data_IF_434535205395
#
_entry.id   IF_434535205395
#
_cell.length_a   1.000
_cell.length_b   1.000
_cell.length_c   1.000
_cell.angle_alpha   90.00
_cell.angle_beta   90.00
_cell.angle_gamma   90.00
#
_symmetry.space_group_name_H-M   'P 1'
#
loop_
_entity.id
_entity.type
_entity.pdbx_description
1 polymer ?
#
# COMPACT_ATOMS: atom_id res chain seq x y z
N UNK A 1 21.37 -23.10 1.45
CA UNK A 1 20.96 -22.01 1.86
C UNK A 1 20.74 -21.14 0.61
N UNK A 2 19.72 -20.89 0.35
CA UNK A 2 19.36 -20.06 -0.44
C UNK A 2 19.99 -18.33 -0.36
N UNK A 3 20.48 -18.15 -1.33
CA UNK A 3 21.21 -16.62 -1.66
C UNK A 3 20.13 -15.46 -1.06
N UNK A 4 20.60 -14.79 -0.28
CA UNK A 4 19.69 -13.48 0.04
C UNK A 4 19.65 -12.07 -1.21
N UNK A 5 18.21 -12.31 -0.94
CA UNK A 5 18.09 -11.19 -1.58
C UNK A 5 16.93 -10.06 -1.53
N UNK A 6 17.84 -9.14 -0.90
CA UNK A 6 16.62 -7.74 -0.41
C UNK A 6 16.61 -6.74 -2.06
N UNK A 7 15.09 -6.92 -1.27
CA UNK A 7 13.95 -5.50 -2.31
C UNK A 7 14.15 -4.41 -2.04
N UNK A 8 14.32 -3.27 -2.33
CA UNK A 8 14.55 -1.85 -1.24
C UNK A 8 13.78 -1.25 -2.39
N UNK A 9 13.06 -0.71 -1.23
CA UNK A 9 11.71 0.61 -1.38
C UNK A 9 12.22 1.80 -1.80
N UNK A 10 11.97 3.04 -1.44
CA UNK A 10 12.08 4.31 -1.74
C UNK A 10 12.42 4.32 0.13
N UNK A 11 11.33 4.39 1.24
CA UNK A 11 12.09 4.40 2.26
C UNK A 11 13.45 3.18 2.70
N UNK A 12 13.93 2.16 2.16
CA UNK A 12 15.01 1.31 1.96
C UNK A 12 16.21 2.56 1.74
N UNK A 13 16.35 3.11 0.96
CA UNK A 13 17.32 4.84 0.43
C UNK A 13 17.48 5.49 1.35
N UNK A 14 16.10 5.72 2.04
CA UNK A 14 16.05 6.93 2.79
C UNK A 14 16.93 6.84 4.08
N UNK A 15 16.41 4.97 4.93
CA UNK A 15 17.45 4.84 6.10
C UNK A 15 18.66 4.28 5.36
N UNK A 16 19.81 4.25 6.63
CA UNK A 16 20.98 3.53 6.68
C UNK A 16 20.87 2.31 6.71
N UNK A 17 20.44 1.78 6.31
CA UNK A 17 20.24 0.28 6.19
C UNK A 17 21.12 -0.42 6.08
N UNK A 18 21.92 -1.48 6.55
CA UNK A 18 23.09 -2.40 6.29
C UNK A 18 22.58 -3.28 5.62
N UNK A 19 22.97 -3.65 4.24
CA UNK A 19 22.50 -4.77 3.18
C UNK A 19 23.52 -6.01 3.34
N UNK A 20 23.60 -7.08 4.69
CA UNK A 20 24.96 -7.81 4.50
C UNK A 20 24.55 -8.83 4.03
N UNK A 21 26.01 -9.82 3.43
CA UNK A 21 25.82 -11.28 2.66
C UNK A 21 24.52 -11.56 1.69
N UNK A 22 23.64 -10.40 1.25
CA UNK A 22 22.94 -10.93 -0.31
C UNK A 22 23.12 -9.77 -1.15
N UNK A 23 21.94 -10.00 -2.82
CA UNK A 23 21.91 -9.31 -3.56
C UNK A 23 21.31 -8.03 -3.27
N UNK A 24 21.16 -6.92 -3.73
CA UNK A 24 20.72 -6.07 -3.55
C UNK A 24 19.67 -5.52 -4.88
N UNK A 25 18.00 -5.98 -5.17
CA UNK A 25 17.44 -5.03 -6.03
C UNK A 25 16.62 -4.03 -5.91
N UNK A 26 16.24 -2.90 -7.03
CA UNK A 26 14.91 -2.27 -6.58
C UNK A 26 14.17 -2.39 -8.13
N UNK A 27 13.29 -1.59 -8.57
CA UNK A 27 12.19 -1.69 -9.63
C UNK A 27 12.74 -0.09 -10.08
N UNK A 28 12.71 -0.17 -10.72
CA UNK A 28 13.05 1.74 -12.21
C UNK A 28 11.81 2.68 -11.45
N UNK A 29 10.87 2.31 -11.04
CA UNK A 29 9.96 3.32 -10.75
C UNK A 29 10.57 3.80 -9.48
N UNK A 30 10.85 3.09 -8.73
CA UNK A 30 11.46 3.33 -7.30
C UNK A 30 12.50 4.74 -7.21
N UNK A 31 12.78 4.39 -8.48
CA UNK A 31 14.17 5.32 -8.90
C UNK A 31 13.85 6.87 -9.28
N UNK A 32 12.84 6.70 -10.19
CA UNK A 32 11.97 7.93 -10.60
C UNK A 32 11.43 8.44 -8.97
N UNK A 33 11.29 8.20 -7.86
CA UNK A 33 10.72 8.39 -6.98
C UNK A 33 11.57 9.34 -6.08
N UNK A 34 12.94 8.84 -6.14
CA UNK A 34 13.87 9.23 -5.04
C UNK A 34 14.73 11.11 -5.99
N UNK A 35 13.92 11.49 -5.04
CA UNK A 35 14.27 13.14 -5.56
C UNK A 35 15.20 13.80 -4.65
N UNK A 36 15.57 13.17 -3.48
CA UNK A 36 16.53 14.38 -2.66
C UNK A 36 18.04 13.58 -2.72
N UNK A 37 18.47 14.91 -2.50
CA UNK A 37 20.20 14.13 -2.60
C UNK A 37 20.63 13.35 -1.82
N UNK A 38 20.37 12.97 -0.77
CA UNK A 38 21.12 11.88 0.30
C UNK A 38 20.61 10.57 -0.40
N UNK A 39 18.97 10.32 -0.55
CA UNK A 39 18.66 9.27 -0.94
C UNK A 39 19.26 8.57 -2.33
N UNK A 40 19.62 9.95 -3.60
CA UNK A 40 20.45 9.67 -4.56
C UNK A 40 21.44 9.56 -4.34
N UNK A 41 22.55 10.22 -3.57
CA UNK A 41 23.98 9.05 -3.12
C UNK A 41 24.07 7.71 -2.95
N UNK A 42 23.10 7.77 -1.52
CA UNK A 42 22.70 6.29 -1.77
C UNK A 42 22.55 5.32 -2.77
N UNK A 43 21.49 5.72 -3.46
CA UNK A 43 21.27 4.71 -4.64
C UNK A 43 22.50 4.73 -5.70
N UNK A 44 23.55 5.54 -5.57
CA UNK A 44 24.42 5.33 -6.58
C UNK A 44 26.04 4.65 -5.99
N UNK A 45 25.72 4.91 -4.18
CA UNK A 45 26.88 3.83 -3.67
C UNK A 45 26.10 2.71 -4.08
N UNK A 46 25.18 2.00 -3.50
CA UNK A 46 24.41 1.27 -3.55
C UNK A 46 24.51 0.28 -5.35
N UNK A 47 24.77 1.29 -6.75
CA UNK A 47 24.80 1.11 -7.50
C UNK A 47 26.30 0.37 -8.31
N UNK A 48 27.15 1.13 -7.72
CA UNK A 48 28.35 0.72 -7.47
C UNK A 48 28.55 -0.47 -6.99
N UNK A 49 27.91 -0.65 -5.52
CA UNK A 49 28.32 -1.91 -5.27
C UNK A 49 27.27 -3.36 -5.67
N UNK A 50 26.85 -3.05 -7.15
CA UNK A 50 26.38 -3.85 -7.52
C UNK A 50 24.25 -4.20 -8.26
N UNK A 51 23.79 -3.07 -6.95
CA UNK A 51 22.16 -2.60 -6.50
C UNK A 51 21.71 -3.47 -8.50
N UNK A 52 20.81 -3.81 -8.55
CA UNK A 52 20.00 -4.26 -9.52
C UNK A 52 18.73 -3.64 -10.09
N UNK A 53 18.37 -2.79 -10.75
CA UNK A 53 17.10 -2.25 -11.17
C UNK A 53 16.50 -3.12 -12.51
N UNK A 54 15.62 -3.74 -12.05
CA UNK A 54 14.59 -4.55 -12.86
C UNK A 54 13.34 -4.16 -12.57
N UNK A 55 12.37 -4.84 -13.97
CA UNK A 55 10.96 -4.48 -13.80
C UNK A 55 10.93 -5.58 -13.51
N UNK A 56 9.73 -6.05 -12.80
CA UNK A 56 8.85 -7.24 -12.13
C UNK A 56 8.21 -7.76 -13.19
N UNK A 57 8.09 -9.17 -13.06
CA UNK A 57 7.36 -10.15 -14.25
C UNK A 57 5.94 -9.42 -14.17
N UNK A 58 4.98 -9.42 -15.16
CA UNK A 58 3.79 -8.98 -14.88
C UNK A 58 2.84 -10.27 -14.64
N UNK A 59 2.82 -11.43 -14.05
CA UNK A 59 2.20 -12.46 -14.20
C UNK A 59 2.61 -12.03 -12.21
N UNK A 60 3.44 -11.40 -11.76
CA UNK A 60 3.41 -11.59 -10.38
C UNK A 60 2.85 -9.91 -10.04
N UNK A 61 2.50 -9.16 -11.06
CA UNK A 61 1.91 -7.85 -10.78
C UNK A 61 0.83 -8.58 -10.22
N UNK A 62 -0.17 -9.58 -10.92
CA UNK A 62 -1.59 -10.19 -11.09
C UNK A 62 -1.69 -10.61 -9.60
N UNK A 63 -0.61 -11.23 -9.35
CA UNK A 63 -0.93 -11.93 -8.40
C UNK A 63 -1.21 -10.98 -7.00
N UNK A 64 -0.33 -10.17 -7.14
CA UNK A 64 0.41 -8.50 -5.79
C UNK A 64 -1.32 -8.03 -6.19
N UNK A 65 -1.98 -7.66 -7.18
CA UNK A 65 -3.71 -6.66 -7.59
C UNK A 65 -4.20 -7.90 -6.27
N UNK A 66 -4.53 -9.03 -6.38
CA UNK A 66 -5.58 -10.01 -6.20
C UNK A 66 -5.20 -10.64 -4.25
N UNK A 67 -3.96 -10.40 -4.30
CA UNK A 67 -3.52 -9.85 -2.92
C UNK A 67 -3.85 -8.19 -2.17
N UNK A 68 -4.03 -7.58 -2.88
CA UNK A 68 -4.11 -6.30 -2.35
C UNK A 68 -5.69 -6.20 -2.45
N UNK A 69 -5.83 -6.67 -3.29
CA UNK A 69 -7.94 -6.66 -3.08
C UNK A 69 -8.29 -7.60 -1.92
N UNK A 70 -7.07 -8.97 -1.21
CA UNK A 70 -7.39 -9.46 -0.43
C UNK A 70 -7.43 -8.54 1.17
N UNK A 71 -6.48 -8.32 1.13
CA UNK A 71 -6.23 -7.47 2.51
C UNK A 71 -6.42 -6.54 2.70
N UNK A 72 -7.75 -5.36 1.34
CA UNK A 72 -8.22 -4.64 1.56
C UNK A 72 -7.60 -3.38 1.22
N UNK A 73 -6.32 -3.50 1.11
CA UNK A 73 -5.05 -2.29 0.47
C UNK A 73 -4.98 -1.92 -0.84
N UNK A 74 -5.82 -2.48 -1.96
CA UNK A 74 -5.85 -2.44 -3.38
C UNK A 74 -6.00 -0.85 -3.68
N UNK A 75 -6.72 -0.18 -2.90
CA UNK A 75 -7.19 1.04 -3.05
C UNK A 75 -5.93 2.22 -2.86
N UNK A 76 -5.55 1.87 -1.76
CA UNK A 76 -4.50 3.09 -1.43
C UNK A 76 -2.89 2.30 -1.72
N UNK A 77 -2.45 1.57 -2.44
CA UNK A 77 -1.31 0.84 -3.28
C UNK A 77 -0.58 1.93 -4.36
N UNK A 78 0.25 2.80 -4.66
CA UNK A 78 0.72 3.10 -5.70
C UNK A 78 1.15 1.78 -6.87
N UNK A 79 1.19 2.54 -8.30
CA UNK A 79 1.53 1.42 -9.21
C UNK A 79 3.39 1.00 -8.56
N UNK A 80 4.14 2.24 -8.15
CA UNK A 80 5.61 1.70 -7.77
C UNK A 80 5.15 0.52 -6.62
N UNK A 81 4.30 0.55 -5.43
CA UNK A 81 4.25 -0.46 -4.69
C UNK A 81 3.81 -1.98 -5.16
N UNK A 82 2.93 -1.56 -6.43
CA UNK A 82 2.55 -3.16 -6.94
C UNK A 82 3.82 -3.88 -7.50
N UNK A 83 4.69 -3.27 -8.30
CA UNK A 83 5.78 -3.48 -9.04
C UNK A 83 7.19 -3.64 -8.08
N UNK A 84 6.96 -3.24 -7.19
CA UNK A 84 8.34 -3.52 -5.42
C UNK A 84 7.81 -4.83 -4.88
N UNK A 85 6.56 -4.97 -4.62
CA UNK A 85 5.98 -6.58 -4.04
C UNK A 85 5.86 -7.40 -5.53
N UNK A 86 5.72 -7.44 -6.30
CA UNK A 86 5.59 -8.12 -7.98
C UNK A 86 7.51 -8.47 -7.95
N UNK A 87 8.26 -7.76 -7.73
CA UNK A 87 9.62 -8.08 -8.03
C UNK A 87 9.89 -8.91 -6.71
N UNK A 88 9.38 -8.35 -5.33
CA UNK A 88 9.60 -9.50 -4.14
C UNK A 88 9.27 -10.84 -4.61
N UNK A 89 8.02 -10.53 -4.76
CA UNK A 89 7.14 -12.51 -5.11
C UNK A 89 8.37 -12.98 -6.03
N UNK A 90 8.10 -12.58 -7.26
CA UNK A 90 9.22 -13.16 -8.53
C UNK A 90 10.66 -13.92 -7.72
N UNK A 91 11.31 -13.22 -6.98
CA UNK A 91 12.27 -13.59 -6.62
C UNK A 91 12.55 -14.50 -5.46
N UNK A 92 11.34 -14.78 -4.65
CA UNK A 92 10.99 -15.43 -3.76
C UNK A 92 10.77 -16.77 -3.89
N UNK A 93 11.09 -17.29 -5.26
CA UNK A 93 10.76 -18.64 -5.81
C UNK A 93 12.16 -19.38 -5.93
N UNK A 94 13.24 -18.35 -6.01
CA UNK A 94 14.69 -18.69 -5.77
C UNK A 94 15.38 -18.58 -4.49
N UNK A 95 15.45 -17.12 -3.97
CA UNK A 95 15.98 -16.80 -3.00
C UNK A 95 15.29 -16.51 -1.75
N UNK A 96 15.96 -16.28 -0.86
CA UNK A 96 15.21 -15.89 0.59
C UNK A 96 15.49 -14.26 0.34
N UNK A 97 14.04 -13.87 0.08
CA UNK A 97 13.82 -12.34 -0.04
C UNK A 97 13.38 -11.63 1.06
N UNK A 98 13.97 -10.39 1.47
CA UNK A 98 13.63 -9.41 2.58
C UNK A 98 13.27 -8.54 1.72
N UNK A 99 11.75 -8.07 1.79
CA UNK A 99 11.37 -6.13 1.41
C UNK A 99 11.61 -5.62 2.50
N UNK A 100 12.02 -4.39 1.92
CA UNK A 100 12.71 -3.63 3.09
C UNK A 100 11.58 -1.92 2.53
N UNK A 101 11.18 -2.12 3.85
CA UNK A 101 9.96 -0.88 3.55
C UNK A 101 9.37 -1.07 5.05
N UNK A 102 8.87 0.77 5.19
CA UNK A 102 8.53 1.45 6.41
C UNK A 102 6.94 1.57 6.01
N UNK A 103 6.04 1.37 4.83
CA UNK A 103 5.08 1.34 4.49
C UNK A 103 3.97 -0.18 4.95
N UNK A 104 2.92 0.86 5.74
CA UNK A 104 2.24 -0.59 6.30
C UNK A 104 0.94 -1.27 5.45
N UNK A 105 0.70 -0.52 4.16
CA UNK A 105 0.01 -1.25 2.87
C UNK A 105 0.80 -2.28 2.28
N UNK A 106 2.09 -1.97 2.04
CA UNK A 106 3.06 -2.70 1.39
C UNK A 106 3.44 -3.88 2.48
N UNK A 107 3.50 -4.19 3.43
CA UNK A 107 3.96 -4.96 4.73
C UNK A 107 2.26 -5.53 4.63
N UNK A 108 1.44 -5.34 4.70
CA UNK A 108 0.10 -6.21 4.96
C UNK A 108 -0.15 -7.28 3.62
N UNK A 109 0.13 -6.60 2.79
CA UNK A 109 0.37 -7.30 1.09
C UNK A 109 1.55 -8.45 1.11
N UNK A 110 3.04 -8.11 1.23
CA UNK A 110 4.01 -8.79 1.89
C UNK A 110 3.62 -10.27 2.59
N UNK A 111 3.16 -9.77 3.62
CA UNK A 111 2.52 -10.50 4.64
C UNK A 111 1.68 -11.84 4.03
N UNK A 112 0.67 -11.37 3.44
CA UNK A 112 -0.34 -12.21 2.69
C UNK A 112 0.20 -13.18 1.38
N UNK A 113 1.26 -12.62 1.06
CA UNK A 113 2.17 -13.12 0.05
C UNK A 113 3.22 -13.91 0.28
N UNK A 114 3.26 -13.93 1.71
CA UNK A 114 4.29 -14.83 2.66
C UNK A 114 5.96 -14.37 2.36
N UNK A 115 5.77 -12.67 1.86
CA UNK A 115 7.62 -12.49 1.83
C UNK A 115 7.74 -11.88 2.97
N UNK A 116 8.78 -11.79 3.67
CA UNK A 116 9.48 -11.38 4.55
C UNK A 116 9.66 -10.38 4.63
N UNK A 117 9.60 -9.40 5.46
CA UNK A 117 10.20 -7.76 5.24
C UNK A 117 10.85 -7.13 6.41
N UNK A 118 11.55 -5.98 6.15
CA UNK A 118 11.97 -5.25 7.34
C UNK A 118 12.20 -3.62 7.13
N UNK A 119 11.67 -3.09 8.16
CA UNK A 119 11.75 -1.62 8.54
C UNK A 119 12.86 -1.37 8.07
N UNK A 120 13.18 0.26 7.55
CA UNK A 120 13.69 0.55 7.35
C UNK A 120 14.73 1.24 8.47
N UNK A 121 13.86 2.33 9.39
CA UNK A 121 14.17 2.64 10.81
C UNK A 121 14.97 1.97 11.47
N UNK A 122 16.56 2.21 11.87
CA UNK A 122 16.52 1.07 12.86
C UNK A 122 16.01 1.34 14.19
N UNK A 123 15.68 2.37 14.46
CA UNK A 123 14.36 1.82 15.23
C UNK A 123 12.98 2.03 14.90
N UNK A 124 12.60 0.93 14.42
CA UNK A 124 11.21 1.03 14.22
C UNK A 124 9.89 1.71 14.91
N UNK A 125 9.24 2.36 13.90
CA UNK A 125 8.12 2.96 14.93
C UNK A 125 7.46 2.52 15.81
N UNK A 126 7.57 2.36 17.23
CA UNK A 126 7.28 2.12 18.37
C UNK A 126 5.83 2.28 18.55
N UNK A 127 4.98 2.93 17.99
CA UNK A 127 3.80 3.70 18.30
C UNK A 127 3.07 2.83 16.96
N UNK A 128 1.93 2.27 17.51
CA UNK A 128 0.69 1.79 16.55
C UNK A 128 -0.34 3.12 16.35
N UNK A 129 -0.16 3.87 15.50
CA UNK A 129 -0.98 4.91 15.36
C UNK A 129 -2.83 4.44 15.22
N UNK A 130 -3.11 4.31 15.75
CA UNK A 130 -4.94 3.58 15.94
C UNK A 130 -4.92 5.02 15.39
N UNK A 131 -5.80 5.57 14.09
CA UNK A 131 -7.34 6.32 14.22
C UNK A 131 -8.51 5.83 14.46
N UNK A 132 -9.61 6.57 14.59
CA UNK A 132 -10.70 6.63 15.17
C UNK A 132 -11.39 7.73 14.23
N UNK A 133 -12.65 7.73 13.86
CA UNK A 133 -13.45 8.62 13.35
C UNK A 133 -14.37 9.05 14.44
N UNK A 134 -14.62 10.32 15.09
CA UNK A 134 -15.57 10.64 15.93
C UNK A 134 -16.63 11.70 15.77
N UNK A 135 -17.66 11.79 15.58
CA UNK A 135 -18.93 12.50 15.62
C UNK A 135 -18.38 13.97 16.11
N UNK A 136 -18.24 14.96 15.27
CA UNK A 136 -18.06 16.51 15.93
C UNK A 136 -19.29 16.88 16.71
N UNK A 137 -20.49 16.74 16.69
CA UNK A 137 -21.81 16.90 17.48
C UNK A 137 -21.75 16.14 18.91
N UNK A 138 -22.14 14.55 18.81
CA UNK A 138 -22.48 13.96 19.31
C UNK A 138 -21.19 13.32 20.51
N UNK A 139 -19.80 13.07 19.77
CA UNK A 139 -18.92 13.13 20.89
C UNK A 139 -18.40 11.06 20.59
N UNK A 140 -19.43 10.42 19.75
CA UNK A 140 -19.27 9.13 19.57
C UNK A 140 -18.41 8.54 18.71
N UNK A 141 -17.80 7.68 18.77
CA UNK A 141 -16.96 6.59 17.66
C UNK A 141 -17.42 6.63 17.01
N UNK A 142 -17.71 6.35 15.28
CA UNK A 142 -18.13 5.90 14.22
C UNK A 142 -17.33 4.71 13.75
N UNK A 143 -17.29 3.59 13.65
CA UNK A 143 -16.78 2.59 13.15
C UNK A 143 -16.72 2.73 11.60
N UNK A 144 -15.58 2.89 10.98
CA UNK A 144 -15.41 2.98 9.59
C UNK A 144 -15.40 1.24 9.05
N UNK A 145 -16.55 0.79 8.31
CA UNK A 145 -16.96 -0.20 7.55
C UNK A 145 -17.65 -1.22 7.68
N UNK A 146 -19.23 -0.63 7.22
CA UNK A 146 -19.65 -2.05 6.45
C UNK A 146 -20.29 -1.00 5.30
N UNK A 147 -19.61 -1.55 3.97
CA UNK A 147 -20.57 -0.52 3.08
C UNK A 147 -22.34 -1.14 3.10
N UNK A 148 -22.88 -0.43 2.97
CA UNK A 148 -24.70 -1.00 3.51
C UNK A 148 -24.88 -1.24 2.07
N UNK A 149 -24.93 -2.43 1.63
CA UNK A 149 -25.49 -3.06 0.73
C UNK A 149 -27.10 -2.39 0.75
N UNK A 150 -27.51 -1.53 -0.32
CA UNK A 150 -29.30 -0.80 -0.57
C UNK A 150 -29.45 0.48 0.11
N UNK A 151 -29.22 1.07 -0.62
CA UNK A 151 -30.18 2.22 -0.73
C UNK A 151 -31.54 1.79 -1.16
N UNK A 152 -32.71 2.29 -1.10
CA UNK A 152 -33.79 1.69 -1.80
C UNK A 152 -33.75 2.40 -2.79
N UNK A 153 -33.96 1.83 -4.28
CA UNK A 153 -34.24 2.46 -5.26
C UNK A 153 -35.78 3.06 -5.34
N UNK A 154 -35.75 4.52 -5.21
CA UNK A 154 -36.47 5.48 -5.37
C UNK A 154 -37.39 4.97 -7.30
N UNK A 155 -37.59 4.46 -7.74
CA UNK A 155 -38.34 4.29 -9.26
C UNK A 155 -39.27 5.48 -9.05
N UNK A 156 -39.26 6.43 -9.24
CA UNK A 156 -40.07 7.57 -9.80
C UNK A 156 -39.93 7.87 -11.15
N UNK A 157 -40.61 7.10 -12.37
CA UNK A 157 -40.10 7.18 -13.86
C UNK A 157 -40.99 5.91 -14.62
N UNK A 158 -41.48 6.09 -15.43
CA UNK A 158 -42.45 4.85 -15.99
C UNK A 158 -40.80 4.59 -17.14
N UNK A 159 -40.91 2.93 -16.77
CA UNK A 159 -39.52 2.40 -17.58
C UNK A 159 -39.66 3.12 -19.18
N UNK A 160 -38.76 3.33 -19.99
CA UNK A 160 -38.69 3.21 -21.78
C UNK A 160 -38.00 1.66 -21.75
N UNK A 161 -38.37 1.08 -22.82
CA UNK A 161 -38.05 -0.02 -23.09
C UNK A 161 -36.36 0.40 -23.85
N UNK A 162 -35.76 -0.64 -23.67
CA UNK A 162 -33.90 -0.67 -24.58
C UNK A 162 -33.37 0.61 -24.87
N UNK A 163 -32.16 0.71 -23.92
CA UNK A 163 -31.43 1.11 -23.73
C UNK A 163 -29.83 0.81 -23.30
N UNK A 164 -28.88 0.41 -23.43
CA UNK A 164 -27.62 0.19 -22.88
C UNK A 164 -27.22 1.39 -21.49
N UNK A 165 -27.20 1.52 -20.11
CA UNK A 165 -26.93 1.96 -19.34
C UNK A 165 -25.58 2.83 -19.09
N UNK A 166 -24.84 3.63 -19.98
CA UNK A 166 -23.42 4.14 -19.67
C UNK A 166 -23.72 4.28 -17.81
N UNK A 167 -22.43 3.60 -17.53
CA UNK A 167 -21.94 4.52 -16.20
C UNK A 167 -20.73 5.75 -15.87
N UNK A 168 -21.60 6.80 -16.68
CA UNK A 168 -20.56 7.65 -16.00
C UNK A 168 -21.07 7.99 -14.57
N UNK A 169 -20.01 8.28 -13.86
CA UNK A 169 -20.60 8.52 -12.52
C UNK A 169 -19.03 8.67 -11.52
N UNK A 170 -18.46 9.93 -11.68
CA UNK A 170 -18.05 9.93 -10.38
C UNK A 170 -18.32 9.48 -8.94
N UNK A 171 -16.90 9.23 -8.33
CA UNK A 171 -17.44 8.67 -6.58
C UNK A 171 -17.05 10.45 -6.34
N UNK A 172 -18.36 10.93 -6.22
CA UNK A 172 -18.21 11.69 -4.99
C UNK A 172 -17.89 11.31 -3.54
N UNK A 173 -16.35 11.65 -3.02
CA UNK A 173 -16.24 11.76 -1.43
C UNK A 173 -17.26 11.70 -0.91
N UNK A 174 -17.98 10.59 -0.01
CA UNK A 174 -19.44 11.18 0.52
C UNK A 174 -18.59 11.74 1.66
N UNK A 175 -19.28 12.35 2.45
CA UNK A 175 -18.81 13.25 3.76
C UNK A 175 -19.50 12.21 4.54
N UNK A 176 -18.27 11.47 5.44
CA UNK A 176 -19.15 10.89 6.20
C UNK A 176 -19.99 11.04 7.60
N UNK A 177 -20.82 11.14 6.98
CA UNK A 177 -21.88 11.90 8.40
C UNK A 177 -22.12 11.03 9.56
N UNK A 178 -22.42 11.40 10.59
CA UNK A 178 -22.80 10.59 12.41
C UNK A 178 -23.93 9.90 11.87
N UNK A 179 -24.06 8.47 11.66
CA UNK A 179 -25.46 7.79 11.86
C UNK A 179 -26.38 8.00 12.91
N UNK A 180 -25.56 8.71 13.98
CA UNK A 180 -26.81 8.80 15.21
C UNK A 180 -26.59 10.17 15.14
N UNK A 181 -26.20 11.01 14.83
CA UNK A 181 -26.72 12.99 14.37
C UNK A 181 -26.92 13.39 13.62
N UNK A 182 -26.27 12.75 12.63
CA UNK A 182 -26.04 13.67 11.64
C UNK A 182 -24.98 14.64 11.35
N UNK A 183 -23.97 15.17 12.19
CA UNK A 183 -23.25 15.63 12.57
C UNK A 183 -21.97 15.12 11.67
N UNK A 184 -21.19 16.13 10.91
CA UNK A 184 -19.90 15.54 10.54
C UNK A 184 -18.75 15.21 11.46
N UNK A 185 -17.91 14.38 10.59
CA UNK A 185 -17.14 13.21 11.61
C UNK A 185 -15.61 13.86 11.12
N UNK A 186 -14.82 13.59 12.29
CA UNK A 186 -13.68 13.67 11.94
C UNK A 186 -12.42 12.47 12.55
N UNK A 187 -11.77 12.94 11.16
CA UNK A 187 -10.25 11.80 12.10
C UNK A 187 -9.49 12.11 13.14
N UNK A 188 -9.77 11.10 14.36
CA UNK A 188 -9.08 11.78 15.62
C UNK A 188 -7.80 10.48 15.85
N UNK A 189 -6.68 11.05 15.99
CA UNK A 189 -5.68 9.84 16.44
C UNK A 189 -6.04 9.36 18.06
N UNK A 190 -5.53 7.95 18.03
CA UNK A 190 -5.90 7.30 19.36
C UNK A 190 -4.72 6.94 20.15
N UNK A 191 -3.96 7.45 21.47
CA UNK A 191 -3.23 6.93 21.56
C UNK A 191 -3.34 6.03 22.50
N UNK A 192 -2.95 4.66 22.03
CA UNK A 192 -3.04 3.08 22.95
C UNK A 192 -1.78 3.24 23.60
#
# INVERSE_FOLDING_TARGET
>A
MKDKVYVIDTSGFIAQVEFRDGATVTVPAVVDEIMDSTSRLRFDLLKDAGLRVELPDSACREKVRSAAITTGDASVLSVTDVDILAKALEMKSGYGVILVTDDYAIQNVAANLGIEYMTAATSGIRKKVVWELKCTGCGNVVESGKAMKSGKAVVSGKAMKSGKAMVSGNVVESAIECPICGSGVRRRRVKR
#
